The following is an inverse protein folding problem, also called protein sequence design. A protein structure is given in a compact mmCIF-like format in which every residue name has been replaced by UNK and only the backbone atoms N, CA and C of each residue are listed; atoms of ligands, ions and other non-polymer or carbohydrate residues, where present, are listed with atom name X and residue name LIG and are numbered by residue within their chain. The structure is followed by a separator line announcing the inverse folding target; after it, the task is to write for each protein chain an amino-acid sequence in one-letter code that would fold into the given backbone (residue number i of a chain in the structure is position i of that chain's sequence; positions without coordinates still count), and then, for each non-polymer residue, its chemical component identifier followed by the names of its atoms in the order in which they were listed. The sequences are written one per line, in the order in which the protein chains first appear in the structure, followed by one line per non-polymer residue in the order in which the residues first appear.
data_IF_282165560352
#
_entry.id   IF_282165560352
#
_cell.length_a   1.000
_cell.length_b   1.000
_cell.length_c   1.000
_cell.angle_alpha   90.00
_cell.angle_beta   90.00
_cell.angle_gamma   90.00
#
_symmetry.space_group_name_H-M   'P 1'
#
loop_
_entity.id
_entity.type
_entity.pdbx_description
1 polymer ?
#
# COMPACT_ATOMS: atom_id res chain seq x y z
N UNK A 1 33.58 -49.41 -49.44
CA UNK A 1 31.94 -49.79 -49.07
C UNK A 1 31.93 -48.26 -48.83
N UNK A 2 31.16 -47.28 -49.39
CA UNK A 2 31.08 -47.42 -50.89
C UNK A 2 29.38 -46.76 -50.00
N UNK A 3 28.55 -45.54 -50.18
CA UNK A 3 28.72 -44.18 -51.30
C UNK A 3 28.01 -43.04 -50.81
N UNK A 4 28.43 -41.91 -50.74
CA UNK A 4 27.91 -40.54 -51.55
C UNK A 4 26.56 -40.72 -51.43
N UNK A 5 26.26 -39.75 -51.48
CA UNK A 5 25.11 -38.65 -52.56
C UNK A 5 24.09 -37.82 -51.82
N UNK A 6 24.02 -36.94 -51.68
CA UNK A 6 22.94 -35.53 -51.99
C UNK A 6 22.01 -35.68 -53.29
N UNK A 7 20.56 -35.33 -53.13
CA UNK A 7 19.76 -34.64 -54.02
C UNK A 7 18.27 -34.47 -53.49
N UNK A 8 18.21 -33.14 -53.43
CA UNK A 8 16.02 -32.89 -53.67
C UNK A 8 16.36 -32.47 -55.31
N UNK A 9 15.29 -31.62 -55.58
CA UNK A 9 13.41 -31.84 -55.32
C UNK A 9 12.68 -31.97 -56.37
N UNK A 10 11.89 -31.63 -55.84
CA UNK A 10 10.62 -30.89 -56.71
C UNK A 10 9.21 -31.97 -56.45
N UNK A 11 7.89 -30.87 -55.77
CA UNK A 11 7.24 -29.63 -56.71
C UNK A 11 5.80 -30.04 -56.82
N UNK A 12 5.37 -29.39 -56.92
CA UNK A 12 3.53 -29.14 -57.14
C UNK A 12 2.42 -29.99 -56.63
N UNK A 13 1.22 -30.21 -56.14
CA UNK A 13 0.41 -28.59 -56.28
C UNK A 13 -1.28 -29.20 -56.39
N UNK A 14 -1.75 -28.14 -55.79
CA UNK A 14 -3.05 -28.05 -56.32
C UNK A 14 -3.99 -28.70 -55.00
N UNK A 15 -5.16 -28.45 -54.58
CA UNK A 15 -6.05 -27.29 -54.72
C UNK A 15 -7.17 -27.10 -53.48
N UNK A 16 -7.48 -26.11 -52.97
CA UNK A 16 -8.31 -25.50 -51.89
C UNK A 16 -9.58 -25.97 -52.68
N UNK A 17 -11.14 -26.88 -52.02
CA UNK A 17 -11.78 -26.15 -51.96
C UNK A 17 -13.34 -27.20 -51.35
N UNK A 18 -14.00 -26.37 -50.98
CA UNK A 18 -15.28 -27.03 -50.32
C UNK A 18 -15.87 -27.25 -48.93
N UNK A 19 -16.56 -26.22 -48.82
CA UNK A 19 -17.53 -26.13 -47.70
C UNK A 19 -18.47 -26.27 -48.60
N UNK A 20 -20.18 -27.47 -47.78
CA UNK A 20 -21.20 -26.92 -47.70
C UNK A 20 -21.98 -28.36 -47.59
N UNK A 21 -23.18 -27.66 -46.32
CA UNK A 21 -24.13 -28.78 -46.52
C UNK A 21 -24.82 -28.10 -45.09
N UNK A 22 -25.93 -27.11 -44.76
CA UNK A 22 -27.76 -27.59 -45.08
C UNK A 22 -28.54 -26.53 -44.80
N UNK A 23 -29.08 -26.18 -45.78
CA UNK A 23 -30.35 -25.57 -46.34
C UNK A 23 -31.08 -25.48 -45.13
N UNK A 24 -31.39 -24.22 -44.91
CA UNK A 24 -33.02 -23.37 -45.53
C UNK A 24 -33.89 -23.64 -44.37
N UNK A 25 -34.21 -22.79 -43.75
CA UNK A 25 -35.81 -21.91 -43.58
C UNK A 25 -35.92 -20.68 -44.19
N UNK A 26 -36.89 -20.56 -45.55
CA UNK A 26 -37.60 -18.92 -46.17
C UNK A 26 -38.78 -18.70 -45.02
N UNK A 27 -39.01 -17.23 -44.61
CA UNK A 27 -40.31 -16.65 -45.27
C UNK A 27 -40.12 -15.49 -45.20
N UNK A 28 -41.06 -14.89 -46.63
CA UNK A 28 -40.84 -13.24 -47.12
C UNK A 28 -41.51 -12.33 -46.63
N UNK A 29 -41.24 -10.80 -46.88
CA UNK A 29 -41.85 -10.18 -47.52
C UNK A 29 -41.15 -9.08 -47.79
N UNK A 30 -41.13 -8.13 -49.24
CA UNK A 30 -40.67 -7.08 -49.94
C UNK A 30 -41.53 -5.90 -49.62
N UNK A 31 -40.50 -4.97 -49.24
CA UNK A 31 -40.90 -3.69 -50.15
C UNK A 31 -39.41 -2.64 -50.10
N UNK A 32 -39.82 -1.88 -51.13
CA UNK A 32 -38.43 -0.97 -51.48
C UNK A 32 -38.28 0.26 -51.11
N UNK A 33 -37.23 0.69 -50.26
CA UNK A 33 -37.63 2.18 -49.65
C UNK A 33 -35.99 2.77 -49.75
N UNK A 34 -35.62 3.84 -50.46
CA UNK A 34 -34.70 4.72 -51.01
C UNK A 34 -33.57 4.45 -49.83
N UNK A 35 -32.18 4.56 -50.32
CA UNK A 35 -30.94 4.73 -49.49
C UNK A 35 -30.77 6.36 -49.34
N UNK A 36 -31.12 6.98 -48.12
CA UNK A 36 -30.56 8.25 -47.94
C UNK A 36 -29.41 8.05 -46.89
N UNK A 37 -28.29 8.44 -47.02
CA UNK A 37 -27.32 9.26 -46.23
C UNK A 37 -27.71 9.55 -44.65
N UNK A 38 -27.46 9.20 -43.79
CA UNK A 38 -27.69 9.97 -42.46
C UNK A 38 -26.33 9.78 -41.78
N UNK A 39 -25.56 10.01 -41.83
CA UNK A 39 -24.22 9.93 -40.38
C UNK A 39 -24.58 10.51 -39.57
N UNK A 40 -25.10 9.45 -38.49
CA UNK A 40 -25.11 9.88 -36.80
C UNK A 40 -24.14 10.84 -36.22
N UNK A 41 -24.23 11.64 -36.52
CA UNK A 41 -23.69 12.72 -35.49
C UNK A 41 -24.33 12.09 -33.78
N UNK A 42 -23.44 11.34 -33.31
CA UNK A 42 -24.43 11.23 -31.72
C UNK A 42 -24.32 12.64 -30.87
N UNK A 43 -25.09 13.73 -30.65
CA UNK A 43 -25.12 14.29 -30.09
C UNK A 43 -25.25 14.31 -28.56
N UNK A 44 -24.09 14.02 -28.02
CA UNK A 44 -24.33 13.66 -26.51
C UNK A 44 -24.73 15.43 -26.31
N UNK A 45 -25.77 15.54 -25.99
CA UNK A 45 -26.75 16.66 -25.23
C UNK A 45 -25.96 16.66 -23.87
N UNK A 46 -25.26 18.03 -23.22
CA UNK A 46 -25.22 17.87 -21.82
C UNK A 46 -26.28 18.23 -21.16
N UNK A 47 -26.72 16.70 -19.96
CA UNK A 47 -27.88 16.71 -19.49
C UNK A 47 -26.84 17.95 -18.12
N UNK A 48 -27.67 18.84 -17.94
CA UNK A 48 -27.11 19.60 -16.89
C UNK A 48 -26.86 18.92 -15.68
N UNK A 49 -25.44 19.39 -16.15
CA UNK A 49 -25.34 19.79 -14.21
C UNK A 49 -25.62 19.94 -12.98
N UNK A 50 -25.96 18.80 -12.21
CA UNK A 50 -26.75 19.67 -11.55
C UNK A 50 -25.99 20.53 -10.71
N UNK A 51 -25.78 21.78 -10.24
CA UNK A 51 -24.95 22.44 -9.84
C UNK A 51 -25.21 21.82 -8.16
N UNK A 52 -24.12 21.32 -7.72
CA UNK A 52 -24.02 21.13 -5.64
C UNK A 52 -24.18 22.47 -5.35
N UNK A 53 -25.22 22.12 -4.35
CA UNK A 53 -25.71 23.27 -4.19
C UNK A 53 -24.41 23.26 -2.79
N UNK A 54 -23.97 24.20 -2.29
CA UNK A 54 -22.54 23.96 -1.30
C UNK A 54 -23.31 24.58 -0.38
N UNK A 55 -23.03 24.41 0.65
CA UNK A 55 -23.60 24.59 2.19
C UNK A 55 -22.97 25.51 2.78
N UNK A 56 -23.16 26.62 3.49
CA UNK A 56 -22.48 27.55 4.31
C UNK A 56 -23.34 27.93 5.87
N UNK A 57 -22.74 28.39 6.79
CA UNK A 57 -22.77 28.75 8.03
C UNK A 57 -22.53 30.02 7.87
N UNK A 58 -23.62 30.92 8.89
CA UNK A 58 -23.36 32.39 9.01
C UNK A 58 -22.51 32.55 10.13
N UNK A 59 -21.24 33.26 10.18
CA UNK A 59 -20.90 33.30 10.78
C UNK A 59 -20.48 34.78 11.32
N UNK A 60 -21.54 35.48 12.56
CA UNK A 60 -21.60 36.74 12.34
C UNK A 60 -22.55 37.15 13.75
N UNK A 61 -21.84 37.38 14.70
CA UNK A 61 -22.20 37.53 16.29
C UNK A 61 -23.24 38.71 16.29
N UNK A 62 -24.85 38.78 16.41
CA UNK A 62 -25.80 39.09 16.28
C UNK A 62 -26.33 38.79 14.70
N UNK A 63 -26.43 37.93 14.29
CA UNK A 63 -26.79 37.53 12.74
C UNK A 63 -26.46 38.34 11.78
N UNK A 64 -26.91 37.88 10.42
CA UNK A 64 -26.45 38.54 9.09
C UNK A 64 -27.41 38.56 8.39
N UNK A 65 -28.00 39.59 7.58
CA UNK A 65 -29.27 40.07 6.79
C UNK A 65 -28.92 39.25 5.90
N UNK A 66 -30.27 38.97 5.01
CA UNK A 66 -30.65 38.37 4.05
C UNK A 66 -31.16 39.66 3.16
N UNK A 67 -30.65 39.71 1.53
CA UNK A 67 -30.73 41.18 1.49
C UNK A 67 -31.65 40.63 -0.05
N UNK A 68 -32.81 41.77 -0.65
CA UNK A 68 -32.94 41.51 -1.73
C UNK A 68 -31.85 41.09 -3.19
N UNK A 69 -30.80 41.92 -2.72
CA UNK A 69 -29.55 42.81 -4.09
C UNK A 69 -28.53 42.62 -3.23
N UNK A 70 -27.50 42.41 -3.62
CA UNK A 70 -25.93 42.60 -3.39
C UNK A 70 -25.18 44.19 -2.96
N UNK A 71 -26.18 44.62 -1.92
CA UNK A 71 -26.23 46.14 -1.75
C UNK A 71 -26.39 46.10 -0.07
N UNK A 72 -25.86 47.35 0.36
CA UNK A 72 -26.39 47.50 2.14
C UNK A 72 -27.64 48.10 1.49
N UNK A 73 -27.75 48.76 0.84
CA UNK A 73 -28.86 49.94 0.61
C UNK A 73 -30.01 48.91 0.07
N UNK A 74 -30.01 47.42 -0.04
CA UNK A 74 -31.11 46.85 -0.77
C UNK A 74 -32.03 46.81 0.62
N UNK A 75 -33.18 46.26 0.62
CA UNK A 75 -34.14 45.63 1.44
C UNK A 75 -33.78 44.18 1.99
N UNK A 76 -33.64 44.54 3.31
CA UNK A 76 -33.63 43.01 4.26
C UNK A 76 -34.71 42.49 4.17
N UNK A 77 -34.92 41.22 3.87
CA UNK A 77 -35.79 40.18 3.71
C UNK A 77 -35.87 39.34 4.99
N UNK A 78 -34.35 38.72 5.54
CA UNK A 78 -34.36 38.09 6.41
C UNK A 78 -33.56 38.39 7.38
N UNK A 79 -33.39 38.53 8.93
CA UNK A 79 -31.80 37.83 9.73
C UNK A 79 -31.36 36.76 9.98
N UNK A 80 -30.82 36.25 9.49
CA UNK A 80 -30.01 35.04 9.80
C UNK A 80 -29.42 34.28 10.85
N UNK A 81 -29.55 33.91 11.96
CA UNK A 81 -29.29 34.04 13.19
C UNK A 81 -27.83 33.00 12.82
N UNK A 82 -26.89 33.50 13.82
CA UNK A 82 -25.13 32.92 13.71
C UNK A 82 -25.46 31.74 14.12
N UNK A 83 -24.62 30.91 13.33
CA UNK A 83 -24.39 29.72 13.10
C UNK A 83 -25.78 28.40 12.29
N UNK A 84 -26.48 29.37 11.65
CA UNK A 84 -27.71 28.98 10.83
C UNK A 84 -27.03 28.66 9.59
N UNK A 85 -27.28 27.61 8.65
CA UNK A 85 -27.24 26.84 7.53
C UNK A 85 -28.02 27.79 6.55
N UNK A 86 -27.12 27.84 5.21
CA UNK A 86 -27.13 28.51 4.29
C UNK A 86 -27.31 27.54 2.57
N UNK A 87 -27.72 27.79 1.81
CA UNK A 87 -27.40 27.10 0.57
C UNK A 87 -27.00 27.93 -0.16
N UNK A 88 -25.56 27.92 -1.03
CA UNK A 88 -25.08 28.77 -1.92
C UNK A 88 -25.77 28.17 -3.23
N UNK A 89 -26.51 29.50 -3.89
CA UNK A 89 -26.95 28.90 -5.50
C UNK A 89 -25.85 29.48 -6.25
N UNK A 90 -24.82 29.93 -6.04
CA UNK A 90 -24.18 31.00 -7.44
C UNK A 90 -22.80 30.99 -7.16
N UNK A 91 -21.93 31.67 -7.83
CA UNK A 91 -21.00 32.68 -7.76
C UNK A 91 -21.29 33.93 -7.37
N UNK A 92 -20.33 33.75 -6.31
CA UNK A 92 -19.98 35.31 -5.59
C UNK A 92 -20.38 36.57 -6.62
N UNK A 93 -20.57 37.60 -6.42
CA UNK A 93 -20.57 38.66 -7.22
C UNK A 93 -20.08 40.00 -5.84
N UNK A 94 -19.11 40.51 -6.48
CA UNK A 94 -18.16 41.48 -5.54
C UNK A 94 -18.08 40.72 -4.29
N UNK A 95 -19.10 41.13 -3.06
CA UNK A 95 -18.65 40.86 -1.88
C UNK A 95 -19.80 39.95 -1.26
N UNK A 96 -20.74 39.51 -2.15
CA UNK A 96 -21.55 39.13 -1.99
C UNK A 96 -22.16 37.59 -2.43
N UNK A 97 -22.87 36.77 -2.10
CA UNK A 97 -23.29 35.19 -2.09
C UNK A 97 -24.59 34.97 -2.59
N UNK A 98 -25.15 34.63 -3.34
CA UNK A 98 -26.51 34.47 -3.89
C UNK A 98 -26.97 33.02 -2.81
N UNK A 99 -27.83 33.09 -1.64
CA UNK A 99 -28.04 31.85 -1.23
C UNK A 99 -29.59 32.09 -0.63
N UNK A 100 -30.17 30.83 -0.27
CA UNK A 100 -31.30 30.42 0.36
C UNK A 100 -30.87 30.51 2.13
N UNK A 101 -32.02 30.60 3.09
CA UNK A 101 -32.33 30.38 3.85
C UNK A 101 -33.76 30.48 4.05
N UNK A 102 -34.13 29.31 4.92
CA UNK A 102 -35.47 29.08 5.23
C UNK A 102 -36.87 29.28 4.32
N UNK A 103 -35.97 28.98 2.64
CA UNK A 103 -37.02 28.77 1.29
C UNK A 103 -36.96 30.17 1.17
N UNK A 104 -36.45 31.07 1.41
CA UNK A 104 -36.23 32.37 0.72
C UNK A 104 -34.68 32.79 0.38
N UNK A 105 -35.00 33.25 -0.91
CA UNK A 105 -33.76 33.18 -1.82
C UNK A 105 -33.39 34.65 -1.95
N UNK A 106 -32.05 34.94 -1.62
CA UNK A 106 -31.95 36.36 -1.34
C UNK A 106 -30.05 36.62 -1.59
N UNK A 107 -29.50 37.62 -1.01
CA UNK A 107 -27.94 38.14 -1.16
C UNK A 107 -27.11 37.98 0.29
N UNK A 108 -26.18 37.76 0.79
CA UNK A 108 -25.65 37.50 2.19
C UNK A 108 -24.37 37.83 1.65
N UNK A 109 -23.54 38.82 2.51
CA UNK A 109 -22.06 39.44 2.17
C UNK A 109 -21.32 38.24 2.65
N UNK A 110 -19.97 37.90 2.11
CA UNK A 110 -19.30 37.22 2.13
C UNK A 110 -18.41 36.73 3.23
N UNK A 111 -17.62 38.01 3.90
CA UNK A 111 -16.94 37.89 4.95
C UNK A 111 -17.71 37.15 6.23
N UNK A 112 -19.08 37.44 6.20
CA UNK A 112 -19.98 36.58 7.27
C UNK A 112 -20.71 35.24 7.17
N UNK A 113 -19.62 34.69 6.03
CA UNK A 113 -20.63 33.17 5.70
C UNK A 113 -19.46 32.76 5.40
N UNK A 114 -19.51 31.03 6.14
CA UNK A 114 -18.20 29.93 6.26
C UNK A 114 -18.75 28.95 5.29
N UNK A 115 -18.56 29.05 4.41
CA UNK A 115 -18.52 27.88 3.13
C UNK A 115 -18.14 26.55 3.45
N UNK A 116 -18.67 25.04 3.05
CA UNK A 116 -18.20 24.11 3.52
C UNK A 116 -17.97 23.92 2.14
N UNK A 117 -16.17 23.94 1.35
CA UNK A 117 -15.94 23.71 0.07
C UNK A 117 -16.11 22.28 -0.51
N UNK A 118 -17.12 21.45 -0.82
CA UNK A 118 -16.66 20.38 -1.61
C UNK A 118 -15.60 20.45 -2.59
N UNK A 119 -14.99 19.14 -1.78
CA UNK A 119 -13.46 18.90 -2.10
C UNK A 119 -13.50 18.77 -4.22
N UNK A 120 -12.67 19.40 -4.78
CA UNK A 120 -12.02 19.61 -6.01
C UNK A 120 -11.57 17.84 -5.91
N UNK A 121 -12.31 17.29 -6.43
CA UNK A 121 -11.42 15.96 -7.37
C UNK A 121 -9.37 16.64 -7.71
N UNK A 122 -8.92 15.61 -7.26
CA UNK A 122 -7.66 15.85 -7.39
C UNK A 122 -6.74 15.67 -9.17
N UNK A 123 -6.03 16.92 -9.17
CA UNK A 123 -5.16 17.60 -10.09
C UNK A 123 -3.99 17.25 -9.06
N UNK A 124 -2.65 17.26 -9.40
CA UNK A 124 -1.09 17.20 -8.82
C UNK A 124 -0.53 18.46 -9.08
N UNK A 125 -0.33 19.06 -8.08
CA UNK A 125 1.24 19.97 -8.91
C UNK A 125 1.89 20.23 -7.26
N UNK A 126 2.72 19.93 -7.76
CA UNK A 126 3.68 19.75 -6.58
C UNK A 126 4.15 20.68 -5.36
N UNK A 127 4.37 21.20 -4.56
CA UNK A 127 5.70 20.62 -3.26
C UNK A 127 5.40 21.06 -2.06
N UNK A 128 5.32 19.67 -1.27
CA UNK A 128 5.91 19.51 0.12
C UNK A 128 5.67 17.72 0.25
N UNK A 129 6.69 17.14 0.68
CA UNK A 129 6.41 15.70 0.56
C UNK A 129 5.73 15.73 1.64
N UNK A 130 5.15 16.70 2.80
CA UNK A 130 4.41 16.93 3.99
C UNK A 130 2.90 15.96 3.85
N UNK A 131 2.50 15.61 4.32
CA UNK A 131 1.05 15.21 4.33
C UNK A 131 0.54 15.54 5.95
N UNK A 132 1.32 15.45 6.63
CA UNK A 132 0.82 15.36 7.84
C UNK A 132 2.53 15.89 8.78
N UNK A 133 1.55 16.93 9.92
CA UNK A 133 2.23 17.82 10.96
C UNK A 133 1.91 16.95 12.36
N UNK A 134 3.15 16.92 13.22
CA UNK A 134 2.49 16.92 14.84
C UNK A 134 2.81 18.21 15.38
N UNK A 135 2.06 18.75 16.16
CA UNK A 135 2.12 20.14 17.31
C UNK A 135 3.03 19.93 18.56
N UNK A 136 3.86 20.41 18.11
CA UNK A 136 4.65 20.33 19.35
C UNK A 136 4.52 21.30 20.87
N UNK A 137 3.32 21.72 20.91
CA UNK A 137 2.68 22.85 21.84
C UNK A 137 1.23 22.87 21.49
N UNK A 138 0.34 23.66 22.61
CA UNK A 138 -0.81 24.55 22.08
C UNK A 138 -0.84 25.01 21.01
N UNK A 139 -1.45 25.31 20.07
CA UNK A 139 -1.22 25.90 18.76
C UNK A 139 -2.65 25.83 18.01
N UNK A 140 -2.80 27.72 18.38
CA UNK A 140 -3.66 28.12 17.45
C UNK A 140 -4.03 27.98 16.01
N UNK A 141 -5.36 27.61 15.27
CA UNK A 141 -5.27 27.41 14.24
C UNK A 141 -6.21 28.78 13.84
N UNK A 142 -5.52 29.20 12.82
CA UNK A 142 -5.75 30.93 12.21
C UNK A 142 -6.93 30.65 11.05
N UNK A 143 -8.08 31.81 10.56
CA UNK A 143 -7.90 32.26 8.87
C UNK A 143 -7.68 32.39 8.01
N UNK A 144 -5.83 33.37 8.37
CA UNK A 144 -5.28 33.96 7.48
C UNK A 144 -3.37 33.75 8.35
N UNK A 145 -2.32 33.66 7.89
CA UNK A 145 -1.14 34.09 7.99
C UNK A 145 -0.30 34.64 8.51
N UNK A 146 -1.08 35.03 9.78
CA UNK A 146 -1.27 36.45 10.63
C UNK A 146 -1.31 36.16 11.95
N UNK A 147 -0.68 37.07 13.03
CA UNK A 147 -0.67 36.90 14.63
C UNK A 147 -2.16 37.89 14.40
N UNK A 148 -3.01 38.35 13.57
CA UNK A 148 -4.26 38.98 14.02
C UNK A 148 -5.39 38.40 13.39
N UNK A 149 -5.07 37.79 12.62
CA UNK A 149 -6.03 36.72 11.89
C UNK A 149 -6.90 35.71 13.14
N UNK A 150 -8.29 35.68 12.97
CA UNK A 150 -9.66 35.19 13.59
C UNK A 150 -8.97 33.72 13.99
N UNK A 151 -9.25 33.35 15.58
CA UNK A 151 -8.57 32.20 15.71
C UNK A 151 -10.20 31.08 15.41
N UNK A 152 -9.64 30.21 14.16
CA UNK A 152 -10.44 29.24 14.43
C UNK A 152 -10.51 28.03 15.28
N UNK A 153 -9.58 27.27 15.85
CA UNK A 153 -9.20 26.60 17.03
C UNK A 153 -8.23 26.57 17.92
N UNK A 154 -7.53 26.02 18.55
CA UNK A 154 -6.73 25.66 19.89
C UNK A 154 -6.40 23.54 19.40
N UNK A 155 -5.33 23.91 18.66
CA UNK A 155 -5.08 22.22 18.72
C UNK A 155 -3.75 21.84 19.95
N UNK A 156 -3.73 21.12 20.46
CA UNK A 156 -3.20 20.15 21.48
C UNK A 156 -1.92 19.94 21.09
N UNK A 157 -0.84 19.70 22.10
CA UNK A 157 0.37 19.65 22.03
C UNK A 157 0.15 17.77 21.74
N UNK A 158 1.04 17.39 20.70
CA UNK A 158 0.97 15.98 20.10
C UNK A 158 -0.18 15.83 19.27
N UNK A 159 -0.89 16.90 18.66
CA UNK A 159 -1.90 16.25 17.47
C UNK A 159 -1.38 16.13 16.48
N UNK A 160 -1.73 15.56 15.90
CA UNK A 160 -1.91 15.11 14.43
C UNK A 160 -2.68 15.89 13.17
N UNK A 161 -1.57 16.76 12.50
CA UNK A 161 -2.39 17.67 11.34
C UNK A 161 -2.34 17.42 10.22
N UNK A 162 -2.89 17.62 9.38
CA UNK A 162 -2.95 17.82 7.89
C UNK A 162 -2.19 18.84 7.21
N UNK A 163 -0.95 18.46 6.50
CA UNK A 163 -0.50 20.12 6.07
C UNK A 163 -1.42 19.85 4.42
N UNK A 164 -1.73 21.17 4.63
CA UNK A 164 -2.62 21.38 3.44
C UNK A 164 -1.91 22.13 2.26
N UNK A 165 -0.81 23.07 2.54
CA UNK A 165 0.39 24.19 2.39
C UNK A 165 1.20 24.21 3.01
N UNK A 166 2.47 23.93 2.43
CA UNK A 166 3.94 24.31 3.38
C UNK A 166 5.02 24.56 2.31
N UNK A 167 5.79 25.94 2.40
CA UNK A 167 6.33 26.35 1.49
C UNK A 167 8.17 26.27 2.22
N UNK A 168 9.03 25.51 2.00
CA UNK A 168 10.12 25.95 2.53
C UNK A 168 10.77 27.26 2.99
N UNK A 169 11.54 27.51 4.18
CA UNK A 169 10.87 28.79 4.98
C UNK A 169 9.81 29.93 5.38
N UNK A 170 8.40 28.85 5.24
CA UNK A 170 7.27 29.53 5.25
C UNK A 170 7.35 29.89 6.88
N UNK A 171 6.91 30.87 7.26
CA UNK A 171 6.67 31.28 8.27
C UNK A 171 4.94 30.61 9.11
N UNK A 172 4.24 30.29 7.80
CA UNK A 172 2.72 29.56 8.59
C UNK A 172 2.77 28.62 7.73
N UNK A 173 2.19 27.52 7.99
CA UNK A 173 1.53 26.62 7.08
C UNK A 173 -0.06 26.58 7.03
N UNK A 174 0.07 26.12 5.80
CA UNK A 174 -1.92 25.90 5.73
C UNK A 174 -2.15 24.17 6.72
N UNK A 175 -3.17 23.92 7.33
CA UNK A 175 -3.32 22.96 8.24
C UNK A 175 -4.43 22.43 8.16
N UNK A 176 -5.51 21.57 8.17
CA UNK A 176 -6.70 20.59 8.30
C UNK A 176 -6.62 20.64 10.03
N UNK A 177 -7.75 20.66 10.33
CA UNK A 177 -7.67 19.91 12.05
C UNK A 177 -9.21 19.93 12.09
N UNK A 178 -9.49 18.69 12.68
CA UNK A 178 -10.68 18.79 12.87
C UNK A 178 -12.36 19.03 12.16
N UNK A 179 -12.02 19.01 10.82
CA UNK A 179 -12.95 19.51 9.68
C UNK A 179 -12.64 20.62 9.67
N UNK A 180 -11.53 21.52 10.29
CA UNK A 180 -11.67 23.30 9.73
C UNK A 180 -10.03 22.84 9.08
N UNK A 181 -9.89 24.17 8.37
CA UNK A 181 -8.58 24.35 7.13
C UNK A 181 -8.72 26.15 7.81
N UNK A 182 -6.90 26.36 8.05
CA UNK A 182 -6.67 27.49 7.99
C UNK A 182 -5.34 27.51 8.54
N UNK A 183 -4.29 28.49 9.05
CA UNK A 183 -2.89 28.51 8.97
C UNK A 183 -2.37 28.45 10.85
N UNK A 184 -1.39 27.78 11.14
CA UNK A 184 -0.72 27.24 11.94
C UNK A 184 0.51 27.68 11.89
N UNK A 185 1.06 27.99 12.76
CA UNK A 185 2.78 28.79 13.03
C UNK A 185 3.62 27.70 12.62
N UNK A 186 4.41 27.71 11.65
CA UNK A 186 5.44 26.57 11.45
C UNK A 186 6.60 26.45 12.21
N UNK A 187 7.00 27.14 13.32
CA UNK A 187 7.90 26.25 14.05
C UNK A 187 7.36 25.31 15.00
N UNK A 188 6.16 25.71 15.10
CA UNK A 188 5.41 25.16 16.54
C UNK A 188 4.46 23.09 15.41
N UNK A 189 4.91 23.34 14.10
CA UNK A 189 4.59 21.87 13.63
C UNK A 189 6.23 21.06 13.05
N UNK A 190 6.28 19.96 13.81
CA UNK A 190 6.91 18.73 13.41
C UNK A 190 6.49 18.52 12.03
N UNK A 191 7.27 18.32 11.07
CA UNK A 191 6.73 17.29 10.26
C UNK A 191 6.26 15.78 10.22
N UNK A 192 5.18 15.39 10.42
CA UNK A 192 4.85 13.83 10.43
C UNK A 192 5.58 13.20 9.25
N UNK A 193 6.91 12.78 8.78
CA UNK A 193 6.92 11.99 7.78
C UNK A 193 5.71 11.27 7.77
N UNK A 194 5.43 10.66 6.71
CA UNK A 194 3.90 10.33 6.27
C UNK A 194 4.29 8.75 6.49
N UNK A 195 3.45 8.30 7.66
CA UNK A 195 3.75 7.18 8.37
C UNK A 195 3.19 5.87 6.71
N UNK A 196 4.20 5.31 6.45
CA UNK A 196 4.04 3.99 5.36
C UNK A 196 3.60 2.94 6.36
N UNK A 197 2.03 2.54 6.14
CA UNK A 197 1.35 1.39 6.91
C UNK A 197 0.83 0.11 5.99
N UNK A 198 2.00 -0.86 5.34
CA UNK A 198 1.28 -2.14 4.84
C UNK A 198 1.17 -3.20 5.87
N UNK A 199 0.33 -3.90 5.55
CA UNK A 199 -0.29 -5.26 5.96
C UNK A 199 -0.67 -6.14 4.91
N UNK A 200 0.07 -7.08 5.16
CA UNK A 200 -0.61 -8.03 3.30
C UNK A 200 -1.38 -9.05 4.09
N UNK A 201 -2.70 -9.02 3.44
CA UNK A 201 -3.92 -10.14 3.44
C UNK A 201 -3.31 -11.20 3.17
N UNK A 202 -2.50 -12.15 4.19
CA UNK A 202 -1.93 -13.41 3.88
C UNK A 202 -2.70 -14.04 4.49
N UNK A 203 -3.42 -15.23 3.90
CA UNK A 203 -4.31 -16.68 4.06
C UNK A 203 -3.60 -17.18 5.53
N UNK A 204 -4.10 -16.63 6.82
CA UNK A 204 -3.93 -17.67 7.69
C UNK A 204 -3.81 -19.25 7.54
N UNK A 205 -2.28 -19.96 7.76
CA UNK A 205 -2.35 -21.32 7.83
C UNK A 205 -1.49 -21.61 9.25
N UNK A 206 -2.58 -22.47 9.88
CA UNK A 206 -1.43 -23.28 11.15
C UNK A 206 -0.59 -24.40 10.73
N UNK A 207 0.60 -24.45 12.03
CA UNK A 207 1.69 -25.76 11.59
C UNK A 207 0.58 -26.60 12.27
N UNK A 208 0.96 -28.08 11.71
CA UNK A 208 0.02 -29.52 11.23
C UNK A 208 0.55 -30.26 12.50
N UNK A 209 2.16 -29.87 12.81
CA UNK A 209 3.09 -30.21 13.79
C UNK A 209 3.94 -29.45 14.62
N UNK A 210 4.46 -30.12 15.79
CA UNK A 210 5.66 -29.17 16.23
C UNK A 210 6.61 -28.19 16.23
N UNK A 211 7.26 -28.83 14.84
CA UNK A 211 8.30 -28.40 13.70
C UNK A 211 8.33 -28.21 12.31
N UNK A 212 7.06 -27.91 12.38
CA UNK A 212 6.54 -27.15 10.82
C UNK A 212 5.70 -25.97 10.74
N UNK A 213 6.77 -24.92 11.72
CA UNK A 213 6.54 -23.72 11.55
C UNK A 213 6.73 -23.34 9.57
N UNK A 214 7.87 -23.45 9.08
CA UNK A 214 8.74 -23.66 8.02
C UNK A 214 7.59 -23.57 6.42
N UNK A 215 7.13 -25.21 6.66
CA UNK A 215 5.47 -25.49 5.90
C UNK A 215 4.58 -25.04 6.07
N UNK A 216 4.50 -24.19 7.22
CA UNK A 216 3.28 -23.51 7.30
C UNK A 216 3.10 -21.88 6.84
N UNK A 217 4.38 -21.30 6.71
CA UNK A 217 5.04 -20.12 6.59
C UNK A 217 4.84 -20.03 4.80
N UNK A 218 5.69 -20.90 4.14
CA UNK A 218 5.29 -21.21 2.95
C UNK A 218 4.04 -21.23 2.46
N UNK A 219 3.26 -22.37 2.93
CA UNK A 219 2.11 -22.81 2.56
C UNK A 219 0.80 -21.16 2.45
N UNK A 220 1.38 -20.39 3.27
CA UNK A 220 0.23 -19.06 3.62
C UNK A 220 1.44 -17.83 2.54
N UNK A 221 2.51 -18.09 2.37
CA UNK A 221 2.97 -17.18 1.33
C UNK A 221 2.83 -18.01 -0.23
N UNK A 222 2.48 -19.62 -0.21
CA UNK A 222 2.25 -19.58 -1.56
C UNK A 222 0.12 -19.54 -1.85
N UNK A 223 -0.54 -19.85 -0.92
CA UNK A 223 -1.73 -19.12 -1.07
C UNK A 223 -1.96 -17.42 -1.64
N UNK A 224 -1.37 -16.88 -0.77
CA UNK A 224 -1.05 -15.46 -0.82
C UNK A 224 -0.83 -14.95 -2.29
N UNK A 225 0.11 -15.78 -3.05
CA UNK A 225 0.55 -15.79 -4.74
C UNK A 225 -0.41 -16.20 -5.44
N UNK A 226 -1.40 -16.70 -5.11
CA UNK A 226 -2.74 -17.20 -6.02
C UNK A 226 -2.20 -18.71 -5.68
N UNK A 227 -1.60 -19.17 -5.48
CA UNK A 227 -0.98 -20.91 -5.71
C UNK A 227 -2.01 -21.72 -4.65
N UNK A 228 -2.42 -23.32 -5.60
CA UNK A 228 -3.77 -23.72 -4.67
C UNK A 228 -3.04 -24.94 -4.02
N UNK A 229 -2.41 -25.04 -2.44
CA UNK A 229 -2.06 -26.02 -2.29
C UNK A 229 -2.59 -27.14 -1.51
N UNK A 230 -4.00 -27.44 -1.38
CA UNK A 230 -4.74 -28.42 -1.15
C UNK A 230 -4.46 -28.42 0.51
N UNK A 231 -5.32 -29.41 1.38
CA UNK A 231 -5.65 -29.68 2.36
C UNK A 231 -3.76 -29.69 3.02
N UNK A 232 -4.26 -28.62 4.63
CA UNK A 232 -3.06 -28.38 5.32
C UNK A 232 -1.99 -29.47 5.16
N UNK A 233 -2.16 -30.52 6.04
CA UNK A 233 -1.68 -31.55 6.50
C UNK A 233 -0.39 -32.29 4.93
N UNK A 234 -1.66 -32.69 4.01
CA UNK A 234 -0.91 -32.65 2.89
C UNK A 234 0.32 -31.83 2.10
N UNK A 235 -0.08 -30.42 2.23
CA UNK A 235 1.25 -29.28 1.78
C UNK A 235 1.59 -29.22 2.66
N UNK A 236 1.71 -29.31 4.10
CA UNK A 236 2.89 -29.01 4.75
C UNK A 236 4.03 -30.18 4.47
N UNK A 237 3.55 -31.23 4.70
CA UNK A 237 4.36 -32.73 4.80
C UNK A 237 4.94 -32.72 3.21
N UNK A 238 3.98 -32.66 2.39
CA UNK A 238 5.28 -32.12 0.91
C UNK A 238 6.36 -31.59 1.24
N UNK A 239 6.21 -30.00 1.40
CA UNK A 239 7.18 -29.42 2.30
C UNK A 239 8.37 -29.76 2.49
N UNK A 240 8.01 -30.29 3.89
CA UNK A 240 8.91 -31.33 5.35
C UNK A 240 9.96 -32.30 4.54
N UNK A 241 8.87 -32.78 3.79
CA UNK A 241 9.43 -34.46 2.88
C UNK A 241 10.66 -33.51 1.91
N UNK A 242 10.41 -33.10 1.14
CA UNK A 242 11.51 -32.02 0.21
C UNK A 242 12.34 -31.33 1.56
N UNK A 243 12.42 -30.97 2.22
CA UNK A 243 12.79 -30.18 2.98
C UNK A 243 14.26 -31.44 3.64
N UNK A 244 13.78 -32.38 4.43
CA UNK A 244 14.87 -33.56 4.39
C UNK A 244 15.41 -33.97 3.23
N UNK A 245 15.41 -33.97 2.39
CA UNK A 245 16.12 -34.44 0.94
C UNK A 245 17.07 -33.22 0.51
N UNK A 246 16.39 -31.92 0.83
CA UNK A 246 17.33 -30.59 0.77
C UNK A 246 17.96 -30.60 1.55
N UNK A 247 18.59 -31.02 3.07
CA UNK A 247 18.93 -30.02 4.08
C UNK A 247 20.47 -30.05 4.65
N UNK A 248 20.91 -29.86 3.00
CA UNK A 248 22.44 -29.49 2.49
C UNK A 248 23.26 -30.45 3.50
N UNK A 249 23.01 -31.61 3.76
CA UNK A 249 23.51 -32.68 4.71
C UNK A 249 23.29 -32.25 5.84
N UNK A 250 23.01 -31.91 6.82
CA UNK A 250 22.63 -31.39 8.14
C UNK A 250 21.55 -32.35 8.86
N UNK A 251 21.21 -33.48 9.50
CA UNK A 251 20.20 -33.85 10.79
C UNK A 251 19.45 -33.43 11.20
N UNK A 252 18.33 -33.89 10.89
CA UNK A 252 17.21 -33.33 11.61
C UNK A 252 17.44 -32.82 13.26
N UNK A 253 18.36 -33.22 14.06
CA UNK A 253 18.76 -32.99 15.12
C UNK A 253 19.45 -31.88 15.02
N UNK A 254 20.42 -31.47 13.60
CA UNK A 254 21.80 -30.48 14.12
C UNK A 254 20.79 -29.84 13.46
N UNK A 255 19.58 -29.26 12.25
CA UNK A 255 19.00 -28.67 11.77
C UNK A 255 17.07 -29.26 11.43
N UNK A 256 16.17 -28.48 11.86
CA UNK A 256 15.19 -29.10 11.86
C UNK A 256 14.96 -29.23 10.31
N UNK A 257 15.12 -27.60 9.97
CA UNK A 257 15.26 -27.67 8.51
C UNK A 257 16.37 -26.41 8.47
N UNK A 258 17.31 -26.34 7.52
CA UNK A 258 18.31 -25.63 7.11
C UNK A 258 17.31 -24.35 6.88
N UNK A 259 18.14 -22.96 6.41
CA UNK A 259 17.37 -21.83 5.71
C UNK A 259 17.57 -22.28 4.34
N UNK A 260 18.78 -23.21 4.06
CA UNK A 260 18.82 -23.41 2.54
C UNK A 260 17.69 -24.52 1.96
N UNK A 261 17.11 -24.94 2.62
CA UNK A 261 16.05 -26.50 2.78
C UNK A 261 14.88 -25.11 2.68
N UNK A 262 14.58 -24.29 3.59
CA UNK A 262 13.18 -23.70 3.28
C UNK A 262 13.09 -22.78 2.45
N UNK A 263 14.36 -22.20 1.85
CA UNK A 263 14.29 -21.71 0.43
C UNK A 263 14.08 -22.65 -0.79
N UNK A 264 14.83 -23.48 -0.67
CA UNK A 264 15.11 -24.94 -1.62
C UNK A 264 12.98 -25.02 -1.62
N UNK A 265 12.32 -25.54 -1.18
CA UNK A 265 11.13 -25.90 -0.51
C UNK A 265 10.44 -24.85 -1.51
N UNK A 266 10.40 -23.51 -0.58
CA UNK A 266 9.80 -22.21 -0.72
C UNK A 266 9.76 -22.56 -2.33
N UNK A 267 11.13 -22.36 -3.41
CA UNK A 267 11.18 -22.57 -4.53
C UNK A 267 10.40 -23.60 -5.32
N UNK A 268 10.47 -24.64 -4.91
CA UNK A 268 10.26 -25.62 -5.52
C UNK A 268 8.72 -25.26 -5.17
N UNK A 269 8.35 -25.02 -4.68
CA UNK A 269 6.47 -24.76 -4.28
C UNK A 269 6.32 -22.98 -5.62
N UNK A 270 7.01 -22.56 -5.58
CA UNK A 270 6.49 -21.54 -6.39
C UNK A 270 7.85 -21.05 -7.29
N UNK A 271 8.64 -21.73 -8.52
CA UNK A 271 9.48 -21.69 -9.35
C UNK A 271 9.60 -20.22 -9.79
N UNK A 272 8.61 -19.83 -10.33
CA UNK A 272 8.54 -18.42 -11.17
C UNK A 272 8.88 -17.22 -10.38
N UNK A 273 8.96 -17.63 -9.50
CA UNK A 273 9.76 -16.15 -7.90
C UNK A 273 10.95 -16.49 -8.06
N UNK A 274 11.37 -17.39 -7.83
CA UNK A 274 12.50 -17.59 -7.02
C UNK A 274 12.74 -17.35 -5.49
N UNK A 275 13.64 -18.15 -4.93
CA UNK A 275 14.01 -17.76 -3.08
C UNK A 275 15.53 -17.80 -2.57
N UNK A 276 15.59 -17.64 -2.35
CA UNK A 276 16.78 -17.57 -1.35
C UNK A 276 16.68 -17.36 0.59
N UNK A 277 18.52 -18.03 0.76
CA UNK A 277 18.34 -17.74 2.30
C UNK A 277 19.16 -16.22 2.26
N UNK A 278 19.01 -15.86 2.89
CA UNK A 278 20.01 -14.62 3.34
C UNK A 278 20.48 -14.25 4.40
N UNK A 279 21.86 -14.18 4.43
CA UNK A 279 22.56 -13.95 5.93
C UNK A 279 22.93 -12.37 5.93
N UNK A 280 22.79 -11.73 7.06
CA UNK A 280 22.61 -10.64 7.59
C UNK A 280 23.31 -10.69 9.10
N UNK A 281 24.09 -9.75 8.97
CA UNK A 281 25.12 -9.29 10.30
C UNK A 281 24.43 -7.79 11.35
N UNK A 282 23.71 -7.89 11.07
CA UNK A 282 22.61 -6.83 11.41
C UNK A 282 21.13 -6.89 11.06
N UNK A 283 20.43 -7.16 12.45
CA UNK A 283 18.94 -7.20 12.67
C UNK A 283 18.21 -6.06 12.32
N UNK A 284 18.42 -4.48 11.96
CA UNK A 284 18.32 -3.95 11.46
C UNK A 284 17.81 -3.66 9.71
N UNK A 285 19.50 -4.01 9.23
CA UNK A 285 19.29 -4.17 7.88
C UNK A 285 18.68 -5.13 7.13
N UNK A 286 18.87 -6.47 7.51
CA UNK A 286 17.78 -7.99 7.23
C UNK A 286 16.32 -7.06 7.01
N UNK A 287 15.70 -6.52 8.86
CA UNK A 287 14.36 -6.09 8.14
C UNK A 287 14.47 -4.56 7.53
N UNK A 288 14.79 -4.04 6.94
CA UNK A 288 15.37 -2.94 6.02
C UNK A 288 14.97 -4.02 4.49
N UNK A 289 15.77 -4.86 4.49
CA UNK A 289 15.71 -5.61 3.23
C UNK A 289 14.00 -6.61 2.99
N UNK A 290 13.77 -6.81 4.24
CA UNK A 290 12.23 -7.33 4.01
C UNK A 290 10.86 -6.39 3.80
N UNK A 291 11.44 -5.15 4.60
CA UNK A 291 10.26 -3.92 4.28
C UNK A 291 10.31 -3.76 2.99
N UNK A 292 11.59 -3.14 2.59
CA UNK A 292 12.22 -3.38 0.95
C UNK A 292 11.06 -4.38 0.09
N UNK A 293 11.14 -5.55 -0.24
CA UNK A 293 10.06 -6.57 -0.24
C UNK A 293 9.08 -5.91 -0.45
N UNK A 294 8.11 -6.49 1.11
CA UNK A 294 7.05 -5.79 0.91
C UNK A 294 6.45 -4.73 0.58
N UNK A 295 6.93 -4.11 0.57
CA UNK A 295 6.60 -2.27 -0.05
C UNK A 295 6.61 -2.50 -1.25
N UNK A 296 7.70 -2.98 -2.11
CA UNK A 296 7.45 -3.41 -3.61
C UNK A 296 6.20 -3.42 -4.30
N UNK A 297 6.00 -2.52 -4.92
CA UNK A 297 4.74 -2.28 -5.58
C UNK A 297 4.26 -3.49 -6.64
N UNK A 298 5.59 -4.33 -7.55
CA UNK A 298 5.31 -5.24 -8.35
C UNK A 298 5.02 -6.40 -7.49
N UNK A 299 5.46 -6.78 -6.52
CA UNK A 299 5.04 -8.07 -6.05
C UNK A 299 4.41 -8.29 -4.80
N UNK A 300 4.76 -7.35 -4.01
CA UNK A 300 4.25 -7.07 -2.43
C UNK A 300 4.74 -8.36 -1.75
N UNK A 301 6.15 -9.30 -1.90
CA UNK A 301 6.86 -10.21 -0.94
C UNK A 301 6.75 -9.98 0.36
N UNK A 302 5.88 -10.98 1.22
CA UNK A 302 6.31 -11.10 2.40
C UNK A 302 8.23 -12.07 2.94
N UNK A 303 8.51 -12.25 4.02
CA UNK A 303 9.51 -12.56 3.97
C UNK A 303 9.64 -13.45 5.23
N UNK A 304 9.97 -15.14 5.15
CA UNK A 304 9.93 -16.02 6.10
C UNK A 304 11.14 -15.52 7.13
N UNK A 305 11.00 -15.42 8.39
CA UNK A 305 12.12 -15.09 9.12
C UNK A 305 12.78 -16.06 10.33
N UNK A 306 13.45 -16.05 10.31
CA UNK A 306 14.54 -17.34 11.65
C UNK A 306 14.63 -16.58 12.83
N UNK A 307 13.68 -16.93 13.69
CA UNK A 307 13.47 -16.39 15.37
C UNK A 307 14.20 -17.12 16.13
N UNK A 308 14.21 -16.53 17.71
CA UNK A 308 14.79 -17.35 18.91
C UNK A 308 15.63 -18.02 18.68
N UNK A 309 16.87 -17.50 18.21
CA UNK A 309 18.43 -18.28 17.75
C UNK A 309 17.87 -19.36 17.30
N UNK A 310 17.25 -19.56 16.10
CA UNK A 310 17.14 -20.64 14.74
C UNK A 310 16.06 -21.63 15.65
N UNK A 311 15.20 -21.37 16.47
CA UNK A 311 14.49 -22.86 16.72
C UNK A 311 12.63 -22.10 16.19
N UNK A 312 12.99 -21.24 15.72
CA UNK A 312 11.31 -21.13 15.16
C UNK A 312 11.31 -19.89 13.55
N UNK A 313 10.56 -20.63 12.72
CA UNK A 313 10.27 -19.86 11.39
C UNK A 313 8.91 -19.07 11.67
N UNK A 314 8.75 -17.85 11.36
CA UNK A 314 7.50 -17.06 11.02
C UNK A 314 7.27 -15.64 10.41
N UNK A 315 6.28 -16.11 9.35
CA UNK A 315 6.28 -14.75 8.31
C UNK A 315 6.19 -13.44 8.77
N UNK A 316 7.24 -12.59 8.57
CA UNK A 316 6.88 -11.45 8.36
C UNK A 316 6.01 -11.20 7.01
N UNK A 317 4.91 -9.99 6.92
CA UNK A 317 3.84 -10.24 6.31
C UNK A 317 3.61 -8.68 6.22
N UNK A 318 4.08 -7.62 7.01
CA UNK A 318 3.86 -6.29 6.67
C UNK A 318 4.73 -5.45 7.59
N UNK A 319 5.15 -4.37 7.37
CA UNK A 319 6.04 -3.29 7.99
C UNK A 319 5.12 -1.97 7.71
N UNK A 320 5.55 -1.34 9.33
CA UNK A 320 5.42 0.31 9.64
C UNK A 320 5.97 1.23 9.23
N UNK A 321 6.42 2.09 8.90
CA UNK A 321 7.97 2.82 8.78
C UNK A 321 7.20 4.48 8.21
N UNK A 322 7.96 5.57 8.94
CA UNK A 322 7.92 6.69 8.51
C UNK A 322 7.91 7.44 7.52
N UNK A 323 8.64 6.35 5.97
CA UNK A 323 8.36 6.32 5.00
C UNK A 323 8.44 5.29 3.66
N UNK A 324 7.71 5.20 2.56
CA UNK A 324 7.62 3.94 1.70
C UNK A 324 9.53 3.33 1.98
N UNK A 325 9.35 2.06 2.37
CA UNK A 325 10.45 1.68 2.21
C UNK A 325 11.43 1.19 1.03
N UNK A 326 10.49 0.87 0.00
CA UNK A 326 10.64 0.46 -1.47
C UNK A 326 11.59 1.60 -1.62
N UNK A 327 10.80 2.87 -2.05
CA UNK A 327 11.40 4.36 -2.52
C UNK A 327 12.39 5.28 -2.07
N UNK A 328 12.23 4.27 -0.55
CA UNK A 328 13.49 5.34 0.51
C UNK A 328 14.55 4.59 0.82
N UNK A 329 14.59 3.19 0.55
CA UNK A 329 16.01 2.28 0.94
C UNK A 329 17.33 2.90 0.47
N UNK A 330 18.04 2.48 1.39
CA UNK A 330 17.83 2.08 3.07
C UNK A 330 17.69 3.07 4.16
N UNK A 331 16.86 4.53 3.82
CA UNK A 331 17.22 5.50 4.25
C UNK A 331 15.31 5.61 5.60
N UNK A 332 14.40 4.81 4.92
CA UNK A 332 13.03 4.62 5.78
C UNK A 332 13.60 4.04 7.15
N UNK A 333 12.78 4.49 7.66
CA UNK A 333 13.19 4.44 9.66
C UNK A 333 11.71 3.40 9.63
N UNK A 334 12.23 2.28 9.98
CA UNK A 334 11.37 1.15 10.28
C UNK A 334 11.16 1.08 11.52
N UNK A 335 9.86 1.01 11.87
CA UNK A 335 8.24 1.38 13.11
C UNK A 335 8.36 0.23 13.88
N UNK A 336 8.11 -0.67 13.19
CA UNK A 336 7.58 -2.19 12.96
C UNK A 336 7.40 -3.32 11.96
N UNK A 337 7.26 -4.62 12.09
CA UNK A 337 6.51 -5.08 11.20
C UNK A 337 5.33 -6.13 12.18
N UNK A 338 4.50 -6.77 10.92
CA UNK A 338 3.61 -7.70 10.94
C UNK A 338 4.12 -8.66 10.83
N UNK A 339 3.72 -9.73 11.82
CA UNK A 339 4.35 -10.82 11.67
C UNK A 339 2.70 -11.88 11.69
N UNK A 340 2.65 -12.91 10.46
CA UNK A 340 1.96 -13.90 11.57
C UNK A 340 2.68 -15.53 11.72
N UNK A 341 2.55 -15.88 13.09
CA UNK A 341 3.26 -17.28 13.38
C UNK A 341 1.95 -18.35 13.83
N UNK A 342 2.76 -19.06 12.66
CA UNK A 342 2.02 -20.28 12.56
C UNK A 342 1.16 -21.08 13.76
N UNK A 343 2.51 -20.95 14.62
CA UNK A 343 1.69 -21.55 15.84
C UNK A 343 0.84 -20.60 16.67
N UNK A 344 -0.16 -20.21 15.93
CA UNK A 344 -0.66 -19.51 16.63
C UNK A 344 -2.24 -20.66 17.91
N UNK A 345 -2.32 -19.79 18.81
CA UNK A 345 -2.72 -20.52 20.01
C UNK A 345 -1.63 -21.34 21.16
N UNK A 346 -0.70 -21.37 20.95
CA UNK A 346 0.57 -21.54 21.98
C UNK A 346 0.72 -20.89 22.85
N UNK A 347 0.97 -21.18 24.36
CA UNK A 347 1.29 -20.16 25.13
C UNK A 347 2.52 -20.03 25.42
N UNK A 348 3.33 -20.04 25.00
CA UNK A 348 4.95 -19.84 24.08
C UNK A 348 5.06 -19.21 22.87
N UNK A 349 6.44 -18.63 22.38
CA UNK A 349 5.82 -17.71 20.92
C UNK A 349 5.38 -16.89 20.71
N UNK A 350 5.28 -16.20 19.29
CA UNK A 350 4.38 -14.86 19.47
C UNK A 350 2.90 -15.61 19.56
N UNK A 351 2.70 -16.96 19.27
CA UNK A 351 1.30 -17.43 19.65
C UNK A 351 0.55 -16.96 18.63
N UNK A 352 -0.07 -15.45 18.34
CA UNK A 352 -0.88 -14.97 17.70
C UNK A 352 -0.31 -13.80 16.17
N UNK A 353 -1.28 -13.79 15.42
CA UNK A 353 -1.08 -13.23 14.47
C UNK A 353 -0.68 -11.20 14.89
N UNK A 354 0.45 -10.66 14.80
CA UNK A 354 0.49 -9.14 15.39
C UNK A 354 1.65 -8.46 15.08
N UNK A 355 1.51 -7.03 15.01
CA UNK A 355 2.09 -5.92 15.00
C UNK A 355 3.34 -5.92 16.51
N UNK A 356 4.37 -6.35 15.89
CA UNK A 356 5.57 -6.33 16.99
C UNK A 356 6.10 -4.84 16.22
N UNK A 357 6.35 -3.94 17.78
CA UNK A 357 7.35 -2.36 17.74
C UNK A 357 8.88 -3.09 17.57
N UNK A 358 9.50 -2.16 16.40
CA UNK A 358 10.73 -2.14 16.06
C UNK A 358 11.47 -2.69 16.82
N UNK A 359 11.73 -1.87 18.53
CA UNK A 359 12.41 -2.24 19.64
C UNK A 359 12.49 -3.62 20.21
N UNK A 360 10.88 -3.95 19.92
CA UNK A 360 10.79 -5.44 20.64
C UNK A 360 11.07 -6.75 19.31
N UNK A 361 10.89 -6.39 18.33
CA UNK A 361 11.32 -7.29 17.14
C UNK A 361 12.83 -7.71 16.96
N UNK A 362 13.79 -6.26 17.29
CA UNK A 362 15.62 -6.54 17.17
C UNK A 362 15.77 -6.93 18.65
N UNK A 363 14.89 -6.81 19.91
CA UNK A 363 15.88 -7.68 21.16
C UNK A 363 15.44 -8.29 21.60
N UNK A 364 13.99 -8.76 21.50
CA UNK A 364 13.50 -10.16 21.66
C UNK A 364 13.12 -11.36 20.36
N UNK A 365 13.12 -10.77 19.45
CA UNK A 365 12.94 -12.06 18.55
C UNK A 365 13.36 -12.41 17.18
N UNK A 366 13.63 -11.16 16.19
CA UNK A 366 14.69 -11.61 15.48
C UNK A 366 16.17 -11.58 15.83
N UNK A 367 16.56 -12.56 16.41
CA UNK A 367 17.76 -12.96 17.03
C UNK A 367 18.87 -13.50 15.91
N UNK A 368 20.05 -13.40 16.15
CA UNK A 368 21.33 -14.04 14.93
C UNK A 368 20.99 -15.95 15.32
N UNK A 369 20.70 -16.61 14.28
CA UNK A 369 20.81 -18.17 14.55
C UNK A 369 22.09 -18.38 15.20
N UNK A 370 21.42 -19.50 16.45
CA UNK A 370 22.72 -20.02 17.13
C UNK A 370 21.99 -21.81 16.71
N UNK A 371 22.67 -22.64 18.04
CA UNK A 371 22.27 -23.77 17.62
C UNK A 371 21.12 -23.95 18.54
N UNK A 372 20.01 -25.06 17.84
CA UNK A 372 19.21 -25.29 18.47
C UNK A 372 19.42 -26.93 20.00
N UNK A 373 20.83 -26.76 19.99
CA UNK A 373 21.14 -27.72 21.11
C UNK A 373 22.70 -26.97 20.99
N UNK A 374 23.00 -26.77 22.58
CA UNK A 374 23.95 -26.72 23.17
C UNK A 374 24.80 -28.19 22.93
N UNK A 375 26.27 -27.59 22.07
CA UNK A 375 27.27 -28.45 22.66
C UNK A 375 27.44 -29.39 21.27
N UNK A 376 26.62 -29.30 19.85
CA UNK A 376 27.12 -29.92 18.47
C UNK A 376 28.15 -29.44 17.87
N UNK A 377 28.28 -28.00 17.64
CA UNK A 377 29.42 -26.86 17.27
C UNK A 377 29.94 -27.76 15.45
N UNK A 378 28.13 -27.85 14.82
CA UNK A 378 28.42 -28.40 13.43
C UNK A 378 29.38 -27.86 12.46
N UNK A 379 30.87 -28.25 12.42
CA UNK A 379 31.89 -27.68 11.53
C UNK A 379 31.07 -27.25 10.05
N UNK A 380 31.44 -25.77 9.26
CA UNK A 380 30.77 -25.51 8.13
C UNK A 380 29.44 -24.97 8.17
N UNK A 381 28.70 -24.26 9.22
CA UNK A 381 27.59 -23.93 9.72
C UNK A 381 27.68 -22.45 8.72
N UNK A 382 27.19 -21.91 7.48
CA UNK A 382 27.26 -20.74 7.21
C UNK A 382 25.89 -19.44 7.66
N UNK A 383 25.22 -20.38 8.76
CA UNK A 383 24.22 -19.60 9.25
C UNK A 383 24.18 -18.97 10.47
N UNK A 384 25.53 -19.36 11.25
CA UNK A 384 25.97 -18.99 12.84
C UNK A 384 25.98 -18.09 13.05
N UNK A 385 25.86 -17.33 14.08
CA UNK A 385 25.51 -15.68 14.66
C UNK A 385 25.03 -14.68 13.51
N UNK A 386 24.30 -14.87 12.30
CA UNK A 386 23.69 -14.26 11.13
C UNK A 386 22.29 -14.46 11.71
N UNK A 387 21.83 -12.69 11.33
CA UNK A 387 20.47 -13.34 11.18
C UNK A 387 19.70 -13.90 9.73
N UNK A 388 18.77 -14.50 10.00
CA UNK A 388 18.03 -15.27 8.34
C UNK A 388 16.75 -15.04 7.85
N UNK A 389 16.84 -14.77 6.83
CA UNK A 389 15.44 -14.23 6.21
C UNK A 389 15.25 -15.39 4.64
N UNK A 390 14.33 -16.12 4.81
CA UNK A 390 13.91 -16.64 3.40
C UNK A 390 13.25 -15.21 2.55
N UNK A 391 13.65 -15.25 1.08
CA UNK A 391 13.42 -13.98 0.46
C UNK A 391 13.02 -14.23 -0.78
N UNK A 392 12.40 -13.68 -1.89
CA UNK A 392 12.54 -13.71 -3.10
C UNK A 392 13.63 -13.51 -3.61
N UNK A 393 14.06 -14.42 -4.48
CA UNK A 393 15.20 -13.51 -5.59
C UNK A 393 14.49 -12.82 -6.51
N UNK A 394 15.61 -11.91 -6.93
CA UNK A 394 15.08 -11.00 -7.53
C UNK A 394 15.45 -11.01 -9.20
N UNK A 395 16.08 -12.67 -9.36
CA UNK A 395 16.19 -12.68 -10.90
C UNK A 395 15.38 -14.05 -11.15
N UNK A 396 14.50 -14.68 -9.57
CA UNK A 396 14.03 -15.81 -9.94
C UNK A 396 14.58 -17.19 -10.14
N UNK A 397 15.92 -16.94 -9.66
CA UNK A 397 16.60 -18.58 -9.46
C UNK A 397 16.64 -18.91 -8.37
N UNK A 398 16.79 -20.50 -8.48
CA UNK A 398 16.77 -21.68 -7.15
C UNK A 398 17.90 -20.68 -6.39
N UNK A 399 17.94 -21.17 -4.99
CA UNK A 399 18.81 -20.60 -3.72
C UNK A 399 20.20 -21.54 -3.91
N UNK A 400 21.14 -21.18 -3.63
CA UNK A 400 22.52 -21.36 -3.98
C UNK A 400 22.63 -22.07 -2.28
N UNK A 401 23.77 -23.11 -1.70
CA UNK A 401 24.28 -23.22 -0.86
C UNK A 401 25.16 -22.12 -0.25
N UNK A 402 25.35 -20.89 -0.94
CA UNK A 402 26.20 -19.81 -0.67
C UNK A 402 24.97 -18.61 -0.31
N UNK A 403 24.01 -18.71 -1.07
CA UNK A 403 22.92 -18.09 -0.45
C UNK A 403 23.22 -16.45 -1.26
N UNK A 404 22.33 -15.50 -0.08
CA UNK A 404 22.35 -14.03 -0.47
C UNK A 404 23.14 -13.29 0.98
N UNK A 405 23.50 -12.40 0.00
CA UNK A 405 24.52 -11.10 1.18
C UNK A 405 23.63 -9.83 0.96
N UNK A 406 23.94 -9.12 2.19
CA UNK A 406 23.31 -7.65 2.32
C UNK A 406 24.15 -6.96 1.24
N UNK A 407 25.22 -7.27 0.45
CA UNK A 407 26.10 -6.33 -0.02
C UNK A 407 25.41 -6.20 -1.86
N UNK A 408 25.23 -8.19 -2.43
CA UNK A 408 24.36 -8.38 -3.32
C UNK A 408 22.96 -7.79 -3.48
N UNK A 409 22.24 -7.81 -2.23
CA UNK A 409 20.97 -7.15 -2.47
C UNK A 409 20.97 -5.36 -2.60
N UNK A 410 21.97 -4.83 -2.31
CA UNK A 410 22.37 -3.39 -2.00
C UNK A 410 22.81 -2.67 -3.31
N UNK A 411 23.34 -3.64 -4.25
CA UNK A 411 24.40 -3.34 -5.07
C UNK A 411 22.77 -3.78 -6.38
N UNK A 412 21.86 -4.48 -6.35
CA UNK A 412 20.95 -4.53 -7.02
C UNK A 412 19.24 -3.82 -6.69
N UNK A 413 19.83 -3.08 -5.66
CA UNK A 413 18.61 -2.34 -5.02
C UNK A 413 18.58 -0.64 -5.54
N UNK A 414 20.23 -0.35 -5.14
CA UNK A 414 20.30 0.68 -6.12
C UNK A 414 20.50 0.82 -7.83
N UNK A 415 20.51 -0.10 -8.01
CA UNK A 415 20.45 -0.47 -9.45
C UNK A 415 19.05 -0.20 -9.69
N UNK A 416 17.94 -0.98 -9.19
CA UNK A 416 16.50 -1.31 -9.21
C UNK A 416 15.79 0.14 -9.04
N UNK A 417 16.68 1.12 -8.21
CA UNK A 417 16.22 2.39 -8.03
C UNK A 417 16.30 3.59 -8.87
N UNK A 418 17.47 3.48 -10.15
CA UNK A 418 17.78 4.03 -11.29
C UNK A 418 16.58 3.78 -12.54
N UNK A 419 16.15 2.62 -12.38
CA UNK A 419 14.99 2.55 -13.51
C UNK A 419 13.66 2.60 -13.32
#
# INVERSE_FOLDING_TARGET
MGVCGMHDPHATGITAERHDVFRHRINRFVFLGLALIAAVVFGVLPRDAAIADDEAIVAADGGLNLRAAPSLDAEVLALMPNGSQVTVRGSQTDSWYPVTFGGVNGWAATPYLQRFESQPSAAPLASATIRQAVVSTSLRLRSGPTFDAAVLSTMPAGTRVDVQEANDGAVWWKVGFSGLSGYAYAEYLSPAEAQFDLDLPIPFRRQMTAVWCDPADIQMWAEYNGYRTGPDYQAQQSLWDWELEHNMGFTVDEWNASPYAVASAAHNAMPERGFNHYRYDNAMEATKVMAWFIANPAYKQPSVALIWRGDHYVLVRGVRADSDPYSKYPRARILGVYVADPNKGARNWLGEDRYIPIAEWLSSHFTPATYLTPHTGVPGDPWQDKFVAIQPDWNASAPTEAGRTLEEFQAYATDASQR
#
